data_IF_618642716365
#
_entry.id   IF_618642716365
#
_cell.length_a   1.000
_cell.length_b   1.000
_cell.length_c   1.000
_cell.angle_alpha   90.00
_cell.angle_beta   90.00
_cell.angle_gamma   90.00
#
_symmetry.space_group_name_H-M   'P 1'
#
loop_
_entity.id
_entity.type
_entity.pdbx_description
1 polymer ?
#
# COMPACT_ATOMS: atom_id res chain seq x y z
N UNK A 1 -7.23 -5.34 -10.85
CA UNK A 1 -5.99 -5.75 -11.79
C UNK A 1 -4.95 -5.96 -10.58
N UNK A 2 -4.03 -5.35 -9.23
CA UNK A 2 -3.43 -6.00 -8.75
C UNK A 2 -4.38 -7.22 -7.69
N UNK A 3 -5.02 -7.23 -7.32
CA UNK A 3 -5.86 -7.46 -6.50
C UNK A 3 -6.17 -9.26 -7.24
N UNK A 4 -6.09 -9.26 -8.77
CA UNK A 4 -6.96 -10.61 -9.65
C UNK A 4 -5.21 -10.91 -9.63
N UNK A 5 -4.24 -10.10 -9.72
CA UNK A 5 -2.64 -11.13 -10.16
C UNK A 5 -2.34 -11.39 -8.58
N UNK A 6 -2.80 -10.75 -7.67
CA UNK A 6 -2.62 -11.67 -6.15
C UNK A 6 -3.15 -13.10 -6.10
N UNK A 7 -4.56 -12.79 -6.89
CA UNK A 7 -5.58 -14.16 -6.80
C UNK A 7 -4.54 -15.47 -7.65
N UNK A 8 -4.13 -14.81 -8.55
CA UNK A 8 -3.38 -15.79 -9.81
C UNK A 8 -1.87 -16.30 -9.24
N UNK A 9 -1.13 -15.65 -8.04
CA UNK A 9 -0.29 -15.72 -7.49
C UNK A 9 -0.13 -17.65 -7.23
N UNK A 10 -0.63 -18.37 -6.89
CA UNK A 10 -0.35 -19.79 -6.92
C UNK A 10 -0.39 -20.32 -8.04
N UNK A 11 -0.97 -19.85 -9.23
CA UNK A 11 -0.63 -20.38 -10.22
C UNK A 11 0.37 -19.89 -11.88
N UNK A 12 0.97 -18.61 -11.12
CA UNK A 12 2.44 -17.75 -12.29
C UNK A 12 3.23 -17.73 -11.18
N UNK A 13 4.47 -17.72 -11.59
CA UNK A 13 5.22 -17.00 -10.71
C UNK A 13 5.85 -15.91 -11.51
N UNK A 14 5.86 -15.22 -10.08
CA UNK A 14 6.37 -13.45 -10.72
C UNK A 14 7.49 -13.14 -10.55
N UNK A 15 8.45 -14.42 -10.06
CA UNK A 15 9.83 -14.18 -10.14
C UNK A 15 10.69 -14.50 -11.66
N UNK A 16 10.28 -13.81 -12.81
CA UNK A 16 10.24 -14.84 -13.89
C UNK A 16 10.37 -13.00 -14.35
N UNK A 17 11.26 -12.78 -15.40
CA UNK A 17 11.53 -11.60 -15.87
C UNK A 17 10.30 -10.75 -16.91
N UNK A 18 9.65 -11.92 -17.83
CA UNK A 18 8.88 -11.03 -18.95
C UNK A 18 7.51 -10.90 -17.88
N UNK A 19 7.37 -11.98 -16.51
CA UNK A 19 5.90 -11.95 -15.29
C UNK A 19 6.24 -10.42 -14.97
N UNK A 20 7.33 -10.06 -14.55
CA UNK A 20 7.73 -8.85 -14.01
C UNK A 20 7.27 -7.40 -14.67
N UNK A 21 7.95 -7.64 -16.01
CA UNK A 21 7.40 -6.70 -16.88
C UNK A 21 6.22 -6.88 -16.98
N UNK A 22 5.66 -7.61 -17.44
CA UNK A 22 4.35 -7.83 -17.70
C UNK A 22 3.39 -7.11 -16.73
N UNK A 23 3.45 -7.59 -15.40
CA UNK A 23 3.23 -6.44 -14.49
C UNK A 23 3.30 -5.16 -14.10
N UNK A 24 4.56 -4.78 -14.64
CA UNK A 24 5.01 -3.09 -14.54
C UNK A 24 4.18 -2.58 -15.66
N UNK A 25 4.08 -3.09 -16.69
CA UNK A 25 2.73 -2.67 -17.68
C UNK A 25 1.36 -2.68 -17.44
N UNK A 26 1.17 -3.35 -16.93
CA UNK A 26 -0.07 -3.63 -16.29
C UNK A 26 -0.42 -2.25 -15.22
N UNK A 27 0.15 -2.15 -14.30
CA UNK A 27 0.11 -0.84 -13.59
C UNK A 27 0.99 0.85 -13.67
N UNK A 28 1.48 0.74 -14.30
CA UNK A 28 1.82 2.09 -15.20
C UNK A 28 1.13 2.46 -16.40
N UNK A 29 1.09 3.58 -16.32
CA UNK A 29 0.45 4.51 -17.92
C UNK A 29 1.49 3.69 -19.20
N UNK A 30 0.92 2.76 -20.27
CA UNK A 30 1.49 2.78 -21.38
C UNK A 30 2.13 3.35 -22.32
N UNK A 31 2.73 4.69 -21.67
CA UNK A 31 3.23 5.45 -22.36
C UNK A 31 4.56 5.28 -21.68
N UNK A 32 4.63 5.47 -20.30
CA UNK A 32 5.59 5.32 -19.37
C UNK A 32 5.99 3.68 -19.23
N UNK A 33 5.52 2.61 -19.94
CA UNK A 33 5.58 0.97 -19.50
C UNK A 33 7.08 0.45 -20.22
N UNK A 34 7.68 0.13 -19.41
CA UNK A 34 8.80 -0.84 -20.18
C UNK A 34 8.61 -2.08 -20.50
N UNK A 35 9.82 -2.13 -21.76
CA UNK A 35 10.04 -3.51 -22.22
C UNK A 35 10.58 -4.67 -21.87
N UNK A 36 11.92 -4.35 -20.90
CA UNK A 36 12.38 -4.51 -20.38
C UNK A 36 12.95 -4.33 -19.03
N UNK A 37 14.16 -4.50 -18.29
CA UNK A 37 14.71 -3.12 -17.17
C UNK A 37 15.23 -2.00 -18.22
N UNK A 38 15.37 -0.91 -16.88
CA UNK A 38 15.55 0.22 -17.40
C UNK A 38 16.96 0.83 -18.24
N UNK A 39 17.59 -0.27 -18.26
CA UNK A 39 18.79 -0.82 -19.90
C UNK A 39 18.34 -0.39 -20.79
N UNK A 40 17.20 -0.96 -21.35
CA UNK A 40 17.25 -0.98 -22.28
C UNK A 40 16.79 -0.02 -23.24
N UNK A 41 16.70 1.73 -22.18
CA UNK A 41 16.57 3.00 -22.42
C UNK A 41 17.53 3.50 -21.32
N UNK A 42 18.78 3.10 -21.46
CA UNK A 42 19.51 3.77 -20.47
C UNK A 42 19.40 4.88 -19.66
N UNK A 43 18.48 4.87 -18.70
CA UNK A 43 17.57 5.28 -17.39
C UNK A 43 18.48 5.38 -16.77
N UNK A 44 19.37 6.36 -15.98
CA UNK A 44 19.68 6.30 -14.51
C UNK A 44 18.47 7.20 -13.87
N UNK A 45 17.96 6.29 -12.63
CA UNK A 45 17.16 6.79 -11.80
C UNK A 45 17.73 7.25 -10.42
N UNK A 46 16.58 8.20 -10.07
CA UNK A 46 17.22 8.46 -7.91
C UNK A 46 15.84 8.19 -7.52
N UNK A 47 15.66 7.98 -6.02
CA UNK A 47 14.72 8.40 -5.24
C UNK A 47 15.20 9.96 -4.72
N UNK A 48 14.46 10.92 -4.32
CA UNK A 48 14.79 12.28 -3.71
C UNK A 48 13.28 12.66 -3.85
N UNK A 49 13.74 14.30 -3.15
CA UNK A 49 12.74 15.36 -3.09
C UNK A 49 13.16 16.47 -3.52
N UNK A 50 12.63 17.26 -4.33
CA UNK A 50 12.86 18.37 -4.96
C UNK A 50 12.98 19.68 -4.10
N UNK A 51 13.51 20.25 -3.53
CA UNK A 51 13.82 21.24 -2.30
C UNK A 51 13.17 22.76 -2.66
N UNK A 52 13.77 22.77 -3.75
CA UNK A 52 13.64 24.24 -5.15
C UNK A 52 13.72 23.92 -6.08
N UNK A 53 13.41 24.91 -6.98
CA UNK A 53 13.19 24.64 -8.81
C UNK A 53 14.66 24.02 -8.90
N UNK A 54 16.08 24.06 -8.58
CA UNK A 54 17.31 23.75 -9.00
C UNK A 54 18.10 22.76 -8.01
N UNK A 55 16.90 22.96 -6.42
CA UNK A 55 17.72 21.77 -5.89
C UNK A 55 17.02 20.16 -5.43
N UNK A 56 17.36 19.46 -5.52
CA UNK A 56 17.26 18.03 -5.67
C UNK A 56 17.68 17.20 -4.72
N UNK A 57 17.43 17.18 -3.21
CA UNK A 57 17.95 16.07 -2.52
C UNK A 57 17.88 14.76 -2.86
N UNK A 58 18.97 13.90 -3.04
CA UNK A 58 19.03 12.57 -3.09
C UNK A 58 18.77 11.68 -1.91
N UNK A 59 18.13 10.92 -1.75
CA UNK A 59 17.59 10.00 -1.09
C UNK A 59 18.14 8.69 -0.98
N UNK A 60 18.72 8.40 -2.22
CA UNK A 60 18.96 6.86 -2.88
C UNK A 60 19.26 6.91 -4.45
N UNK A 61 19.96 6.95 -5.07
CA UNK A 61 20.52 6.30 -5.68
C UNK A 61 20.57 4.96 -6.01
N UNK A 62 19.71 4.09 -7.24
CA UNK A 62 19.93 2.71 -7.45
C UNK A 62 21.06 2.47 -8.48
N UNK A 63 21.28 1.12 -8.93
CA UNK A 63 22.44 0.48 -9.91
C UNK A 63 22.71 1.41 -10.96
N UNK A 64 23.84 1.13 -11.93
CA UNK A 64 23.52 1.91 -12.61
C UNK A 64 23.11 0.93 -13.83
N UNK A 65 22.12 2.13 -15.27
CA UNK A 65 21.27 0.97 -16.06
C UNK A 65 22.14 -0.40 -16.79
N UNK A 66 23.24 -0.44 -16.88
CA UNK A 66 24.38 -1.38 -17.32
C UNK A 66 24.87 -2.11 -16.70
N UNK A 67 24.68 -2.17 -15.05
CA UNK A 67 24.86 -3.31 -14.17
C UNK A 67 23.29 -4.12 -13.67
N UNK A 68 22.18 -3.95 -14.32
CA UNK A 68 21.02 -4.47 -14.31
C UNK A 68 21.22 -6.07 -15.09
N UNK A 69 21.98 -6.26 -16.07
CA UNK A 69 21.73 -7.43 -16.78
C UNK A 69 22.13 -8.41 -16.23
N UNK A 70 23.62 -8.03 -15.26
CA UNK A 70 23.67 -8.68 -14.35
C UNK A 70 23.35 -8.91 -13.02
N UNK A 71 22.75 -7.85 -12.55
CA UNK A 71 22.30 -8.01 -10.82
C UNK A 71 21.18 -8.49 -11.11
N UNK A 72 20.09 -8.37 -12.54
CA UNK A 72 18.61 -8.87 -11.96
C UNK A 72 18.43 -10.12 -12.51
N UNK A 73 19.06 -10.87 -13.06
CA UNK A 73 19.33 -12.71 -13.36
C UNK A 73 19.32 -13.42 -11.70
N UNK A 74 20.75 -12.94 -11.68
CA UNK A 74 21.22 -12.98 -10.10
C UNK A 74 20.47 -12.87 -9.27
N UNK A 75 19.58 -11.71 -8.53
CA UNK A 75 18.89 -11.55 -8.23
C UNK A 75 17.11 -12.71 -8.85
N UNK A 76 16.72 -12.80 -9.37
CA UNK A 76 15.69 -13.73 -9.93
C UNK A 76 16.00 -15.06 -9.57
N UNK A 77 17.09 -15.79 -9.24
CA UNK A 77 17.67 -16.78 -9.31
C UNK A 77 17.71 -17.32 -7.77
N UNK A 78 18.22 -16.42 -7.01
CA UNK A 78 18.28 -16.10 -5.97
C UNK A 78 16.93 -16.28 -5.12
N UNK A 79 15.80 -15.04 -5.64
CA UNK A 79 14.72 -14.77 -4.95
C UNK A 79 13.90 -15.94 -5.06
N UNK A 80 14.25 -16.90 -6.39
CA UNK A 80 13.40 -18.03 -6.41
C UNK A 80 13.80 -19.67 -5.32
N UNK A 81 15.44 -19.67 -5.16
CA UNK A 81 15.78 -20.00 -4.49
C UNK A 81 14.77 -20.09 -2.90
N UNK A 82 15.79 -18.67 -2.61
CA UNK A 82 14.43 -18.26 -1.40
C UNK A 82 13.04 -18.50 -1.24
N UNK A 83 12.39 -18.00 -1.77
CA UNK A 83 11.09 -18.46 -2.06
C UNK A 83 10.60 -20.53 -1.74
N UNK A 84 11.63 -21.00 -2.22
CA UNK A 84 11.60 -22.10 -2.11
C UNK A 84 12.17 -23.07 -1.02
N UNK A 85 12.97 -22.19 -0.37
CA UNK A 85 13.37 -23.01 0.79
C UNK A 85 12.70 -22.94 2.03
N UNK A 86 13.34 -23.12 2.95
CA UNK A 86 12.18 -23.53 4.71
C UNK A 86 12.43 -22.05 5.73
N UNK A 87 12.98 -21.00 4.96
CA UNK A 87 13.14 -20.18 5.57
C UNK A 87 11.55 -19.76 6.27
N UNK A 88 11.37 -18.56 7.15
CA UNK A 88 10.15 -18.02 7.53
C UNK A 88 9.40 -17.49 6.31
N UNK A 89 8.05 -17.05 5.73
CA UNK A 89 7.31 -16.75 4.98
C UNK A 89 7.64 -15.06 4.74
N UNK A 90 7.77 -14.45 6.20
CA UNK A 90 8.04 -12.86 6.81
C UNK A 90 9.29 -13.00 6.11
N UNK A 91 10.43 -13.62 6.47
CA UNK A 91 11.84 -13.34 5.85
C UNK A 91 12.10 -13.37 4.31
N UNK A 92 11.45 -14.48 3.46
CA UNK A 92 11.40 -14.47 2.37
C UNK A 92 10.99 -13.26 1.33
N UNK A 93 9.74 -13.11 2.18
CA UNK A 93 9.10 -11.58 1.45
C UNK A 93 9.98 -10.77 1.70
N UNK A 94 10.74 -10.31 2.97
CA UNK A 94 11.67 -9.11 2.76
C UNK A 94 12.45 -9.31 2.00
N UNK A 95 13.13 -10.07 2.07
CA UNK A 95 14.54 -10.62 1.41
C UNK A 95 14.20 -9.91 0.04
N UNK A 96 13.00 -10.88 -0.62
CA UNK A 96 12.58 -10.45 -2.16
C UNK A 96 12.47 -9.81 -2.51
N UNK A 97 11.34 -8.67 -1.59
CA UNK A 97 10.63 -7.62 -1.74
C UNK A 97 11.78 -5.87 -1.87
N UNK A 98 12.76 -6.63 -0.85
CA UNK A 98 13.58 -5.42 -0.18
C UNK A 98 14.74 -4.82 -1.59
N UNK A 99 15.13 -6.50 -2.19
CA UNK A 99 16.37 -6.52 -2.61
C UNK A 99 16.13 -6.01 -4.08
N UNK A 100 14.77 -6.19 -4.68
CA UNK A 100 13.99 -5.72 -5.14
C UNK A 100 13.82 -4.19 -5.85
N UNK A 101 13.56 -3.72 -4.51
CA UNK A 101 12.91 -2.32 -4.44
C UNK A 101 14.51 -1.32 -4.75
N UNK A 102 15.63 -1.77 -4.01
CA UNK A 102 16.80 -1.42 -4.16
C UNK A 102 17.90 -2.06 -5.65
N UNK A 103 17.31 -3.04 -6.30
CA UNK A 103 18.00 -2.98 -7.72
C UNK A 103 16.97 -2.11 -8.66
N UNK A 104 15.80 -1.50 -8.17
CA UNK A 104 14.73 -0.16 -8.73
C UNK A 104 14.98 -0.40 -10.60
N UNK A 105 14.82 -1.95 -10.79
CA UNK A 105 14.75 -2.42 -12.35
C UNK A 105 13.82 -1.40 -13.83
N UNK A 106 12.78 -1.01 -13.01
CA UNK A 106 11.86 0.01 -13.88
C UNK A 106 12.49 1.50 -13.73
N UNK A 107 12.18 2.39 -15.00
CA UNK A 107 11.59 3.58 -14.40
C UNK A 107 10.72 3.91 -13.48
N UNK A 108 9.65 3.74 -13.65
CA UNK A 108 8.10 3.77 -12.65
C UNK A 108 8.16 1.90 -12.47
N UNK A 109 7.06 2.13 -11.43
CA UNK A 109 6.40 1.30 -10.40
C UNK A 109 6.99 0.10 -9.48
N UNK A 110 8.49 0.68 -9.05
CA UNK A 110 9.06 -0.11 -8.25
C UNK A 110 8.42 -0.14 -6.77
N UNK A 111 8.14 1.16 -6.91
CA UNK A 111 7.38 0.84 -5.19
C UNK A 111 6.24 0.25 -4.96
N UNK A 112 5.60 0.08 -5.92
CA UNK A 112 4.09 -0.60 -6.39
C UNK A 112 4.67 -1.97 -6.27
N UNK A 113 5.35 -2.55 -7.28
CA UNK A 113 6.30 -3.83 -7.03
C UNK A 113 6.56 -4.75 -6.21
N UNK A 114 7.37 -3.74 -5.58
CA UNK A 114 7.63 -4.17 -3.92
C UNK A 114 6.58 -4.61 -3.25
N UNK A 115 5.53 -3.77 -2.80
CA UNK A 115 4.57 -4.21 -2.38
C UNK A 115 3.82 -5.48 -2.66
N UNK A 116 3.74 -5.53 -3.94
CA UNK A 116 3.02 -6.58 -4.61
C UNK A 116 4.16 -8.05 -4.21
N UNK A 117 5.47 -7.53 -4.63
CA UNK A 117 6.06 -8.90 -3.94
C UNK A 117 6.21 -9.22 -2.75
N UNK A 118 5.92 -8.86 -1.64
CA UNK A 118 5.97 -9.00 -0.42
C UNK A 118 4.29 -9.78 -0.63
N UNK A 119 3.19 -9.05 -0.94
CA UNK A 119 1.77 -9.75 -0.95
C UNK A 119 2.07 -11.39 -1.62
N UNK A 120 3.04 -11.18 -2.55
CA UNK A 120 2.89 -12.56 -3.64
C UNK A 120 3.83 -13.29 -3.00
N UNK A 121 4.98 -13.31 -2.05
CA UNK A 121 5.92 -14.25 -1.32
C UNK A 121 4.93 -14.87 0.35
N UNK A 122 4.25 -13.85 0.45
CA UNK A 122 3.17 -14.29 1.61
C UNK A 122 2.03 -15.69 1.26
N UNK A 123 1.61 -15.21 0.02
CA UNK A 123 0.57 -15.85 -0.33
C UNK A 123 1.13 -17.02 -0.89
N UNK A 124 2.10 -16.97 -1.64
CA UNK A 124 2.52 -18.27 -2.05
C UNK A 124 2.85 -19.12 -1.08
N UNK A 125 3.21 -18.85 -0.07
CA UNK A 125 3.88 -19.00 1.10
C UNK A 125 2.65 -19.59 1.59
N UNK A 126 1.46 -19.76 1.85
CA UNK A 126 0.06 -19.53 2.65
C UNK A 126 0.41 -19.16 3.55
N UNK A 127 0.86 -18.14 3.78
CA UNK A 127 1.08 -16.99 5.12
C UNK A 127 -0.12 -16.81 5.99
N UNK A 128 -1.37 -16.19 5.14
CA UNK A 128 -2.93 -16.01 5.19
C UNK A 128 -3.48 -17.42 4.69
N UNK A 129 -4.70 -18.02 4.69
CA UNK A 129 -5.70 -18.83 4.45
C UNK A 129 -6.20 -18.74 2.95
N UNK A 130 -6.18 -19.37 2.27
CA UNK A 130 -6.43 -19.48 0.80
C UNK A 130 -7.51 -17.99 0.67
N UNK A 131 -7.29 -17.30 -0.60
CA UNK A 131 -8.29 -16.16 -0.55
C UNK A 131 -8.32 -14.63 0.46
N UNK A 132 -7.62 -15.04 1.71
CA UNK A 132 -7.49 -13.94 2.32
C UNK A 132 -6.27 -13.57 1.00
N UNK A 133 -6.55 -12.03 1.34
CA UNK A 133 -5.33 -10.91 0.86
C UNK A 133 -4.77 -10.69 2.26
N UNK A 134 -3.46 -10.97 2.88
CA UNK A 134 -3.33 -10.56 3.82
C UNK A 134 -2.79 -8.50 4.17
N UNK A 135 -3.44 -7.89 5.40
CA UNK A 135 -3.83 -6.11 4.28
C UNK A 135 -2.14 -5.48 4.62
N UNK A 136 -0.99 -6.17 4.88
CA UNK A 136 -0.06 -5.59 5.34
C UNK A 136 0.57 -4.13 4.75
N UNK A 137 0.15 -4.04 3.97
CA UNK A 137 0.11 -2.49 3.05
C UNK A 137 -0.44 -1.67 3.70
N UNK A 138 -2.04 -2.11 4.31
CA UNK A 138 -2.45 -1.37 5.27
C UNK A 138 -2.03 -0.14 6.20
N UNK A 139 -1.31 -1.60 6.46
CA UNK A 139 0.08 -0.71 8.01
C UNK A 139 0.80 -0.14 7.66
N UNK A 140 1.72 -0.41 6.16
CA UNK A 140 2.78 0.51 5.59
C UNK A 140 2.55 1.69 5.21
N UNK A 141 0.88 1.83 5.18
CA UNK A 141 0.26 2.66 4.39
C UNK A 141 0.06 3.83 5.81
N UNK A 142 -0.23 3.53 6.42
CA UNK A 142 -0.77 4.10 8.11
C UNK A 142 0.66 4.60 8.89
N UNK A 143 1.80 4.03 8.72
CA UNK A 143 3.05 4.30 9.32
C UNK A 143 4.39 4.21 8.04
N UNK A 144 4.12 5.76 7.34
CA UNK A 144 4.91 6.30 6.47
C UNK A 144 6.36 6.63 7.06
N UNK A 145 6.31 7.00 8.10
CA UNK A 145 7.88 7.36 8.66
C UNK A 145 8.89 6.05 9.25
N UNK A 146 7.98 5.11 9.24
CA UNK A 146 8.50 3.53 10.05
C UNK A 146 9.12 2.58 8.42
N UNK A 147 8.13 2.88 7.32
CA UNK A 147 8.69 2.04 5.98
C UNK A 147 9.53 2.82 5.71
N UNK A 148 10.05 4.33 5.63
CA UNK A 148 10.96 5.19 5.09
C UNK A 148 12.20 4.87 5.59
N UNK A 149 11.84 5.23 7.09
CA UNK A 149 13.83 4.11 8.05
C UNK A 149 13.42 3.22 7.37
N UNK A 150 12.39 2.04 6.99
CA UNK A 150 12.99 0.81 6.48
C UNK A 150 14.10 0.92 5.34
N UNK A 151 13.47 1.86 4.18
CA UNK A 151 14.34 1.68 3.07
C UNK A 151 15.55 2.72 3.26
N UNK A 152 15.77 3.55 4.11
CA UNK A 152 16.65 4.71 4.83
C UNK A 152 17.95 3.90 5.69
N UNK A 153 17.30 2.25 6.00
CA UNK A 153 18.39 1.94 6.86
C UNK A 153 19.98 1.24 5.60
N UNK A 154 19.37 0.77 4.39
CA UNK A 154 19.82 0.60 3.24
C UNK A 154 20.53 2.00 2.49
N UNK A 155 19.94 2.84 2.10
CA UNK A 155 20.16 3.69 1.05
C UNK A 155 20.96 4.80 1.86
N UNK A 156 20.84 5.13 3.28
CA UNK A 156 21.89 6.37 3.65
C UNK A 156 23.04 5.82 3.82
N UNK A 157 23.21 4.83 4.41
CA UNK A 157 24.79 4.31 4.60
C UNK A 157 25.27 4.25 2.95
N UNK A 158 24.80 3.67 2.27
CA UNK A 158 25.11 3.71 0.86
C UNK A 158 25.55 5.14 0.20
N UNK A 159 24.47 5.76 0.17
CA UNK A 159 24.79 7.49 -0.90
C UNK A 159 25.87 7.68 -0.58
N UNK A 160 26.88 8.54 0.47
CA UNK A 160 28.20 8.62 -0.12
C UNK A 160 29.05 7.77 -0.84
N UNK A 161 28.83 6.62 -0.91
CA UNK A 161 29.78 6.06 -1.65
C UNK A 161 29.43 5.98 -2.81
N UNK A 162 28.42 6.43 -3.65
CA UNK A 162 28.11 6.83 -4.94
C UNK A 162 28.54 8.41 -5.33
N UNK A 163 29.13 8.47 -6.34
CA UNK A 163 29.89 9.73 -6.73
C UNK A 163 29.06 9.37 -8.22
N UNK A 164 28.28 10.70 -7.69
CA UNK A 164 26.90 11.30 -8.78
C UNK A 164 27.00 12.76 -9.61
N UNK A 165 26.77 12.96 -10.52
CA UNK A 165 26.90 14.27 -10.91
C UNK A 165 25.12 14.24 -11.49
N UNK A 166 24.43 16.23 -11.05
CA UNK A 166 22.87 16.04 -11.99
C UNK A 166 23.11 17.02 -12.65
N UNK A 167 23.26 17.00 -13.80
CA UNK A 167 22.77 18.08 -15.23
C UNK A 167 21.70 18.87 -14.42
N UNK A 168 21.77 20.15 -15.53
CA UNK A 168 20.93 21.36 -15.40
C UNK A 168 19.21 20.65 -15.45
N UNK A 169 18.97 19.52 -16.06
CA UNK A 169 17.91 19.14 -16.04
C UNK A 169 17.45 18.23 -14.93
N UNK A 170 18.38 17.56 -13.90
CA UNK A 170 18.08 17.20 -13.07
C UNK A 170 17.91 15.48 -13.10
N UNK A 171 19.16 15.10 -14.50
CA UNK A 171 19.02 13.86 -14.97
C UNK A 171 20.56 13.45 -14.20
N UNK A 172 20.75 12.54 -13.75
CA UNK A 172 21.88 11.72 -13.01
C UNK A 172 22.90 11.25 -13.62
N UNK A 173 24.26 11.14 -13.31
CA UNK A 173 24.70 10.44 -14.02
C UNK A 173 25.96 9.61 -12.50
N UNK A 174 26.13 8.34 -12.59
CA UNK A 174 26.72 7.77 -11.56
C UNK A 174 28.36 7.39 -12.42
N UNK A 175 28.96 7.97 -11.51
CA UNK A 175 30.77 7.96 -11.96
C UNK A 175 31.66 7.32 -12.21
N UNK A 176 31.50 6.02 -10.31
CA UNK A 176 31.94 5.16 -9.96
C UNK A 176 31.24 3.92 -10.36
N UNK A 177 32.05 2.84 -9.75
CA UNK A 177 31.78 1.54 -9.90
C UNK A 177 30.89 1.37 -8.76
N UNK A 178 29.08 1.05 -8.62
CA UNK A 178 28.66 0.72 -7.32
C UNK A 178 27.93 -0.68 -7.06
N UNK A 179 28.76 -1.37 -8.55
CA UNK A 179 27.57 -2.44 -8.91
C UNK A 179 27.80 -3.20 -7.39
N UNK A 180 28.75 -3.80 -6.71
CA UNK A 180 28.91 -4.73 -5.39
C UNK A 180 28.05 -3.68 -4.32
N UNK A 181 27.89 -2.45 -4.06
CA UNK A 181 27.01 -2.55 -2.70
C UNK A 181 25.33 -2.89 -3.25
N UNK A 182 25.04 -3.97 -4.42
CA UNK A 182 23.70 -4.18 -4.44
C UNK A 182 23.81 -5.53 -4.44
N UNK A 183 24.76 -6.23 -4.24
CA UNK A 183 25.13 -7.95 -4.36
C UNK A 183 24.94 -8.65 -3.44
N UNK A 184 25.13 -8.05 -2.10
CA UNK A 184 25.02 -8.20 -0.51
C UNK A 184 24.32 -7.82 0.17
N UNK A 185 23.20 -7.12 0.00
CA UNK A 185 22.29 -6.54 1.02
C UNK A 185 21.85 -7.50 2.41
N UNK A 186 22.14 -6.79 3.09
CA UNK A 186 21.85 -7.39 4.70
C UNK A 186 20.33 -6.46 4.85
N UNK A 187 19.79 -7.96 4.80
CA UNK A 187 18.15 -7.34 5.01
C UNK A 187 17.55 -7.92 6.71
N UNK A 188 18.59 -8.19 7.84
CA UNK A 188 18.57 -8.52 8.98
C UNK A 188 16.83 -7.13 9.67
N UNK A 189 17.56 -5.92 9.70
CA UNK A 189 16.63 -4.72 9.64
C UNK A 189 15.76 -4.22 9.30
N UNK A 190 15.68 -4.95 7.60
CA UNK A 190 14.67 -5.28 7.18
C UNK A 190 13.53 -5.99 7.06
N UNK A 191 13.71 -7.41 7.82
CA UNK A 191 12.74 -8.21 8.25
C UNK A 191 12.48 -8.16 9.68
N UNK A 192 13.12 -7.68 10.51
CA UNK A 192 12.78 -6.88 12.03
C UNK A 192 11.64 -6.43 11.46
N UNK A 193 11.71 -5.01 10.88
CA UNK A 193 10.83 -4.46 10.15
C UNK A 193 9.49 -4.39 9.60
N UNK A 194 9.83 -5.87 8.57
CA UNK A 194 8.44 -6.37 8.14
C UNK A 194 7.58 -7.44 8.78
N UNK A 195 8.73 -8.06 10.21
CA UNK A 195 7.94 -8.35 11.29
C UNK A 195 6.92 -7.58 11.82
N UNK A 196 7.36 -6.22 12.57
CA UNK A 196 6.63 -5.13 13.05
C UNK A 196 5.51 -5.00 12.32
N UNK A 197 5.44 -4.93 11.12
CA UNK A 197 4.73 -4.50 10.26
C UNK A 197 3.28 -5.99 10.28
N UNK A 198 3.92 -7.11 10.12
CA UNK A 198 3.15 -8.34 10.12
C UNK A 198 2.55 -7.75 11.56
N UNK A 199 3.28 -8.14 12.35
CA UNK A 199 2.38 -8.17 13.92
C UNK A 199 1.22 -6.96 14.25
N UNK A 200 1.65 -5.46 13.71
CA UNK A 200 0.48 -4.66 13.71
C UNK A 200 -0.84 -5.35 12.39
N UNK A 201 -0.26 -5.82 12.01
CA UNK A 201 -1.58 -6.26 10.94
C UNK A 201 -2.23 -7.09 11.40
N UNK A 202 -1.77 -8.04 12.25
CA UNK A 202 -2.49 -9.12 12.63
C UNK A 202 -2.90 -8.90 13.80
N UNK A 203 -2.85 -7.94 15.12
CA UNK A 203 -3.12 -7.38 16.28
C UNK A 203 -3.86 -6.14 16.36
N UNK A 204 -4.15 -5.43 15.33
CA UNK A 204 -4.94 -4.33 14.82
C UNK A 204 -5.62 -4.02 13.29
N UNK A 205 -5.34 -3.67 12.31
CA UNK A 205 -5.66 -3.88 10.97
C UNK A 205 -6.86 -5.24 10.53
N UNK A 206 -6.32 -6.60 11.09
CA UNK A 206 -6.74 -7.94 11.11
C UNK A 206 -8.25 -7.60 11.87
N UNK A 207 -8.13 -7.52 13.40
CA UNK A 207 -9.57 -7.41 14.25
C UNK A 207 -10.25 -6.53 13.94
N UNK A 208 -9.79 -4.91 13.81
CA UNK A 208 -10.93 -3.81 13.09
C UNK A 208 -11.29 -4.06 11.66
N UNK A 209 -10.73 -4.63 11.26
CA UNK A 209 -12.02 -4.81 10.10
C UNK A 209 -12.70 -6.22 10.08
N UNK A 210 -12.64 -7.39 10.99
CA UNK A 210 -13.31 -8.36 10.91
C UNK A 210 -14.53 -7.74 12.07
N UNK A 211 -14.01 -6.74 12.87
CA UNK A 211 -15.13 -5.50 13.53
C UNK A 211 -16.34 -5.00 12.27
N UNK A 212 -15.57 -4.56 11.95
CA UNK A 212 -16.20 -3.94 10.73
C UNK A 212 -17.12 -4.76 9.87
N UNK A 213 -16.81 -5.71 9.56
CA UNK A 213 -17.34 -6.55 8.53
C UNK A 213 -18.68 -7.21 9.52
N UNK A 214 -18.28 -7.07 10.56
CA UNK A 214 -19.64 -7.73 11.55
C UNK A 214 -20.56 -6.78 11.94
N UNK A 215 -20.12 -5.29 12.09
CA UNK A 215 -20.85 -4.55 12.17
C UNK A 215 -21.82 -3.63 10.90
N UNK A 216 -21.63 -4.53 9.73
CA UNK A 216 -21.88 -3.89 8.47
C UNK A 216 -22.92 -5.13 8.12
N UNK A 217 -22.56 -6.07 8.24
CA UNK A 217 -23.76 -7.12 8.29
C UNK A 217 -24.47 -7.43 9.08
N UNK A 218 -24.71 -6.94 10.41
CA UNK A 218 -25.33 -6.04 10.73
C UNK A 218 -26.48 -4.98 10.85
N UNK A 219 -25.66 -4.30 10.48
CA UNK A 219 -26.44 -2.68 9.54
C UNK A 219 -27.55 -3.45 8.15
N UNK A 220 -27.34 -4.27 6.94
CA UNK A 220 -27.53 -4.60 6.70
C UNK A 220 -29.06 -5.78 6.72
N UNK A 221 -28.67 -6.55 8.26
CA UNK A 221 -29.54 -6.99 8.56
C UNK A 221 -31.19 -6.39 9.31
N UNK A 222 -30.78 -4.98 10.23
CA UNK A 222 -31.26 -4.15 10.81
C UNK A 222 -32.37 -3.55 9.81
N UNK A 223 -31.26 -2.92 8.48
CA UNK A 223 -32.00 -2.28 7.45
C UNK A 223 -32.89 -3.17 6.61
N UNK A 224 -33.08 -4.24 6.19
CA UNK A 224 -33.89 -5.06 5.96
C UNK A 224 -35.40 -5.54 6.89
N UNK A 225 -35.71 -4.59 8.05
CA UNK A 225 -36.41 -4.76 8.94
C UNK A 225 -37.21 -3.74 9.02
N UNK A 226 -36.54 -2.55 8.42
CA UNK A 226 -37.11 -1.39 8.02
C UNK A 226 -37.81 -1.60 6.55
N UNK A 227 -36.81 -1.68 5.61
CA UNK A 227 -36.82 -2.00 4.24
C UNK A 227 -36.11 -2.62 3.27
N UNK A 228 -36.44 -3.69 2.52
CA UNK A 228 -35.69 -4.66 1.70
C UNK A 228 -35.05 -3.87 0.26
N UNK A 229 -34.11 -3.11 0.74
CA UNK A 229 -33.74 -2.23 -0.14
C UNK A 229 -32.78 -3.35 -1.21
N UNK A 230 -32.89 -3.05 -2.17
CA UNK A 230 -31.63 -3.59 -3.31
C UNK A 230 -30.35 -3.83 -2.72
N UNK A 231 -29.77 -4.79 -2.86
CA UNK A 231 -28.08 -4.65 -2.56
C UNK A 231 -27.01 -3.59 -2.37
N UNK A 232 -26.85 -3.15 -3.74
CA UNK A 232 -26.57 -1.73 -3.86
C UNK A 232 -26.80 -0.82 -3.51
N UNK A 233 -28.06 -0.26 -3.35
CA UNK A 233 -28.55 0.45 -2.38
C UNK A 233 -28.22 0.80 -1.07
N UNK A 234 -28.60 -0.36 -0.76
CA UNK A 234 -28.09 -0.51 1.40
C UNK A 234 -26.92 -0.01 1.36
N UNK A 235 -25.81 -1.03 0.13
CA UNK A 235 -24.43 -0.57 0.36
C UNK A 235 -23.98 0.86 0.41
N UNK A 236 -24.49 1.18 -0.24
CA UNK A 236 -24.70 2.83 -0.71
C UNK A 236 -25.07 3.92 0.43
N UNK A 237 -26.22 3.04 1.16
CA UNK A 237 -26.64 3.76 2.00
C UNK A 237 -25.88 3.96 3.55
N UNK A 238 -24.87 2.51 3.80
CA UNK A 238 -24.23 2.29 5.19
C UNK A 238 -22.84 3.24 4.94
N UNK A 239 -22.31 3.21 3.03
CA UNK A 239 -21.10 4.22 3.37
C UNK A 239 -21.67 5.56 3.39
N UNK A 240 -22.78 6.70 2.75
CA UNK A 240 -23.20 7.51 2.35
C UNK A 240 -23.52 7.75 4.59
N UNK A 241 -24.42 6.75 5.12
CA UNK A 241 -23.99 7.42 6.90
C UNK A 241 -22.65 7.51 7.47
N UNK A 242 -21.88 6.54 7.07
CA UNK A 242 -20.64 6.22 7.98
C UNK A 242 -19.97 7.49 7.80
N UNK A 243 -20.22 8.17 6.47
CA UNK A 243 -19.20 9.39 6.18
C UNK A 243 -19.66 10.69 6.96
N UNK A 244 -21.25 10.61 7.15
CA UNK A 244 -21.73 11.53 7.69
C UNK A 244 -22.57 11.36 9.09
N UNK A 245 -21.64 10.60 10.05
CA UNK A 245 -22.15 10.18 11.24
C UNK A 245 -23.39 9.49 11.76
N UNK A 246 -23.83 8.59 10.82
CA UNK A 246 -24.88 7.62 10.63
C UNK A 246 -25.96 8.08 10.19
N UNK A 247 -25.92 9.24 9.46
CA UNK A 247 -26.95 9.93 8.66
C UNK A 247 -26.81 9.92 7.28
N UNK A 248 -27.73 10.12 6.58
CA UNK A 248 -27.64 11.21 5.41
C UNK A 248 -28.02 12.67 5.20
N UNK A 249 -26.71 13.26 4.36
CA UNK A 249 -26.92 14.35 4.33
C UNK A 249 -28.11 14.75 3.45
N UNK A 250 -28.86 16.19 3.38
CA UNK A 250 -30.45 16.36 3.01
C UNK A 250 -30.18 16.51 1.46
N UNK A 251 -28.78 16.47 0.62
CA UNK A 251 -28.94 15.84 -0.84
C UNK A 251 -28.75 14.60 -0.65
N UNK A 252 -28.04 14.20 -0.17
CA UNK A 252 -28.00 12.78 -0.02
C UNK A 252 -29.01 11.94 -0.09
N UNK A 253 -30.40 12.58 0.50
CA UNK A 253 -31.56 11.63 0.56
C UNK A 253 -32.56 12.25 -0.41
N UNK A 254 -32.45 12.74 -1.58
CA UNK A 254 -32.50 13.30 -2.89
C UNK A 254 -32.15 12.22 -3.69
N UNK A 255 -31.85 11.48 -3.60
CA UNK A 255 -30.93 10.10 -4.61
C UNK A 255 -32.02 9.44 -5.16
N UNK A 256 -32.06 9.51 -6.39
CA UNK A 256 -32.75 8.62 -7.12
C UNK A 256 -32.76 6.96 -6.45
N UNK A 257 -32.36 6.82 -5.87
CA UNK A 257 -32.08 5.17 -5.45
C UNK A 257 -33.07 5.32 -4.15
N UNK A 258 -33.37 6.57 -3.29
CA UNK A 258 -33.74 6.66 -2.37
C UNK A 258 -35.21 7.34 -2.68
N UNK A 259 -35.51 7.96 -3.58
CA UNK A 259 -37.18 8.75 -3.71
C UNK A 259 -38.35 7.71 -3.39
N UNK A 260 -37.89 6.72 -3.59
CA UNK A 260 -39.26 5.53 -3.71
C UNK A 260 -39.64 5.69 -1.42
N UNK A 261 -38.21 6.01 -1.13
CA UNK A 261 -38.26 5.70 0.56
C UNK A 261 -38.90 6.53 1.38
N UNK A 262 -40.33 6.46 2.44
CA UNK A 262 -40.87 7.44 2.87
C UNK A 262 -39.71 8.35 4.09
N UNK A 263 -39.83 8.87 4.82
CA UNK A 263 -39.28 9.99 5.90
C UNK A 263 -39.13 8.93 6.80
N UNK A 264 -40.31 8.49 7.14
CA UNK A 264 -39.78 7.22 8.40
C UNK A 264 -39.31 5.95 8.42
N UNK A 265 -38.67 5.34 6.81
CA UNK A 265 -38.33 4.43 6.55
C UNK A 265 -36.74 5.28 5.78
N UNK A 266 -36.37 5.77 5.78
CA UNK A 266 -35.14 7.17 5.97
C UNK A 266 -34.69 7.06 7.21
N UNK A 267 -35.32 7.66 8.02
CA UNK A 267 -35.19 7.47 10.05
C UNK A 267 -34.97 6.48 10.53
N UNK A 268 -35.31 5.29 9.82
CA UNK A 268 -35.18 3.95 10.15
C UNK A 268 -34.18 3.46 9.83
N UNK A 269 -33.93 3.64 8.44
CA UNK A 269 -32.92 2.90 7.96
C UNK A 269 -31.07 3.58 8.79
N UNK A 270 -31.56 4.86 8.91
CA UNK A 270 -29.93 5.89 9.81
C UNK A 270 -30.06 4.67 10.61
N UNK A 271 -31.30 4.92 11.78
CA UNK A 271 -31.04 4.17 12.79
C UNK A 271 -30.50 2.95 13.15
N UNK A 272 -30.84 1.89 12.18
CA UNK A 272 -30.22 0.58 11.89
C UNK A 272 -29.06 0.86 11.47
N UNK A 273 -28.33 1.86 10.94
CA UNK A 273 -26.64 1.53 11.05
C UNK A 273 -25.89 2.15 12.00
N UNK A 274 -26.78 3.32 12.42
CA UNK A 274 -26.27 3.79 13.91
C UNK A 274 -26.17 3.25 15.05
N UNK A 275 -27.08 2.01 15.02
CA UNK A 275 -27.09 1.37 16.24
C UNK A 275 -26.27 -0.06 16.42
N UNK A 276 -26.34 -0.38 14.77
CA UNK A 276 -25.18 -2.00 14.04
C UNK A 276 -23.77 -0.92 14.58
N UNK A 277 -23.10 0.37 14.25
CA UNK A 277 -22.00 0.51 14.68
C UNK A 277 -21.73 1.62 16.12
N UNK A 278 -22.73 1.32 16.45
CA UNK A 278 -22.80 2.16 17.77
C UNK A 278 -22.50 3.39 18.10
N UNK A 279 -23.15 4.54 16.65
CA UNK A 279 -22.81 5.87 16.71
C UNK A 279 -23.41 6.53 17.51
N UNK A 280 -23.28 7.43 18.22
CA UNK A 280 -24.07 7.99 19.39
C UNK A 280 -24.87 8.85 18.11
N UNK A 281 -26.14 9.09 18.65
CA UNK A 281 -26.72 9.70 17.77
C UNK A 281 -27.20 11.69 18.45
N UNK A 282 -26.48 11.55 19.69
CA UNK A 282 -26.65 12.72 21.14
C UNK A 282 -25.11 13.63 20.73
N UNK A 283 -25.02 14.47 19.80
CA UNK A 283 -23.85 15.75 19.57
C UNK A 283 -24.26 16.96 19.08
N UNK A 284 -25.69 16.97 19.33
CA UNK A 284 -25.79 18.24 18.33
C UNK A 284 -27.53 18.43 19.69
N UNK A 285 -27.43 19.01 21.30
CA UNK A 285 -27.32 20.03 21.99
C UNK A 285 -27.07 20.47 23.40
N UNK A 286 -25.84 20.88 23.18
CA UNK A 286 -25.43 21.52 24.37
C UNK A 286 -25.10 23.01 23.96
N UNK A 287 -25.70 24.16 23.88
CA UNK A 287 -25.20 25.19 23.90
C UNK A 287 -24.04 25.27 24.91
N UNK A 288 -22.70 26.20 23.93
CA UNK A 288 -21.47 26.30 24.17
C UNK A 288 -21.60 27.09 25.93
N UNK A 289 -21.45 26.75 26.45
CA UNK A 289 -21.52 28.06 27.60
C UNK A 289 -19.99 28.49 27.67
N UNK A 290 -19.84 30.01 27.54
CA UNK A 290 -18.93 30.68 27.73
C UNK A 290 -18.20 30.52 28.62
N UNK A 291 -16.53 30.10 28.68
CA UNK A 291 -15.98 29.95 30.10
C UNK A 291 -15.79 31.85 29.47
N UNK A 292 -15.47 32.08 31.42
CA UNK A 292 -15.60 33.42 31.81
C UNK A 292 -13.58 33.59 31.59
N UNK A 293 -13.26 34.77 31.12
CA UNK A 293 -11.37 35.12 30.80
C UNK A 293 -10.93 34.64 32.29
N UNK A 294 -9.51 34.16 31.74
CA UNK A 294 -8.86 34.28 33.27
C UNK A 294 -7.99 35.35 33.64
N UNK A 295 -7.56 35.50 34.68
CA UNK A 295 -6.89 36.95 35.06
C UNK A 295 -5.74 36.81 34.60
N UNK A 296 -4.99 38.17 34.02
CA UNK A 296 -3.70 38.33 33.69
C UNK A 296 -2.60 38.61 35.00
N UNK A 297 -1.40 37.54 35.04
CA UNK A 297 -0.48 37.93 35.89
C UNK A 297 0.43 36.63 35.12
#
# INVERSE_FOLDING_TARGET
>A
RFADALREAPQRDYLLKDTLVALQQAIVDPRFANTGWRDSVNEQNYVGRSLSLNEEEVHFVPPRPQDLPELMPAYLDAARSILHSDVSPVIAAAVIAYSFVFLHPFTDGNGRLHRFLIHYVLSFRRFAPDGVVFPISAIMLSRPQDYDASLESFSKPMLPLVDHDLDQLGRMTVLNDTRDLYRHVDCTFLCEKLFEFVEATIEKELPEEIRFLQHYDRARRLMREVVDLPNRHADLFIRLCLQNKGRLSTNKRQLPEYDALKEDEIVGLEAAVAEAFALDAESEKQPRQSSPPAPER
#
